data_IF_903971473259
#
_entry.id   IF_903971473259
#
_cell.length_a   1.000
_cell.length_b   1.000
_cell.length_c   1.000
_cell.angle_alpha   90.00
_cell.angle_beta   90.00
_cell.angle_gamma   90.00
#
_symmetry.space_group_name_H-M   'P 1'
#
loop_
_entity.id
_entity.type
_entity.pdbx_description
1 polymer ?
#
# COMPACT_ATOMS: atom_id res chain seq x y z
N UNK A 1 4.80 -7.20 -17.60
CA UNK A 1 5.00 -6.31 -16.92
C UNK A 1 3.79 -5.50 -16.24
N UNK A 2 3.01 -5.15 -17.49
CA UNK A 2 1.76 -4.56 -16.91
C UNK A 2 0.64 -5.56 -16.33
N UNK A 3 0.41 -6.51 -16.87
CA UNK A 3 -0.55 -7.58 -15.87
C UNK A 3 0.11 -8.02 -14.22
N UNK A 4 1.46 -8.05 -14.04
CA UNK A 4 2.01 -8.20 -12.76
C UNK A 4 2.21 -6.97 -11.80
N UNK A 5 2.31 -6.22 -12.21
CA UNK A 5 2.30 -4.64 -11.93
C UNK A 5 0.75 -4.41 -10.94
N UNK A 6 -0.14 -5.06 -11.86
CA UNK A 6 -1.44 -4.59 -11.91
C UNK A 6 -1.87 -5.51 -10.46
N UNK A 7 -1.15 -6.66 -10.45
CA UNK A 7 -1.63 -7.86 -9.65
C UNK A 7 -0.80 -7.39 -8.56
N UNK A 8 0.33 -7.30 -8.18
CA UNK A 8 1.09 -6.54 -7.16
C UNK A 8 0.09 -5.27 -6.14
N UNK A 9 -0.26 -4.38 -7.16
CA UNK A 9 -1.10 -3.20 -6.62
C UNK A 9 -2.12 -3.64 -5.97
N UNK A 10 -2.93 -4.45 -6.35
CA UNK A 10 -4.37 -5.05 -6.07
C UNK A 10 -3.80 -5.57 -4.58
N UNK A 11 -2.86 -6.76 -4.46
CA UNK A 11 -2.43 -7.81 -3.39
C UNK A 11 -1.78 -6.81 -2.49
N UNK A 12 -1.18 -5.83 -2.84
CA UNK A 12 -0.74 -4.76 -1.71
C UNK A 12 -1.67 -3.92 -1.00
N UNK A 13 -2.53 -3.23 -2.14
CA UNK A 13 -3.86 -2.95 -1.44
C UNK A 13 -4.87 -3.48 -0.72
N UNK A 14 -5.08 -4.58 -1.30
CA UNK A 14 -6.05 -5.63 -0.33
C UNK A 14 -5.47 -5.92 1.18
N UNK A 15 -3.87 -6.09 1.04
CA UNK A 15 -2.63 -6.34 2.45
C UNK A 15 -3.64 -5.37 3.05
N UNK A 16 -2.96 -4.10 2.83
CA UNK A 16 -2.32 -2.70 3.74
C UNK A 16 -3.94 -2.98 3.88
N UNK A 17 -5.42 -3.28 3.46
CA UNK A 17 -6.79 -2.59 4.08
C UNK A 17 -6.99 -3.36 5.14
N UNK A 18 -6.58 -5.05 5.30
CA UNK A 18 -6.67 -5.62 6.26
C UNK A 18 -5.70 -5.24 7.09
N UNK A 19 -4.34 -5.28 7.08
CA UNK A 19 -3.72 -4.43 8.48
C UNK A 19 -4.13 -3.23 8.89
N UNK A 20 -4.65 -2.51 7.89
CA UNK A 20 -5.12 -0.61 8.73
C UNK A 20 -6.04 -1.70 9.66
N UNK A 21 -7.08 -2.67 9.19
CA UNK A 21 -8.49 -2.79 9.81
C UNK A 21 -8.06 -3.90 11.40
N UNK A 22 -7.14 -4.80 10.76
CA UNK A 22 -6.49 -5.33 12.13
C UNK A 22 -5.73 -4.42 13.32
N UNK A 23 -4.82 -3.30 12.87
CA UNK A 23 -4.61 -2.32 13.70
C UNK A 23 -5.42 -1.78 14.46
N UNK A 24 -6.87 -1.24 13.80
CA UNK A 24 -7.87 -0.90 14.61
C UNK A 24 -8.88 -2.10 15.47
N UNK A 25 -8.80 -3.36 15.00
CA UNK A 25 -9.51 -4.01 15.74
C UNK A 25 -9.11 -4.44 17.28
N UNK A 26 -7.68 -4.68 16.87
CA UNK A 26 -6.52 -5.03 18.46
C UNK A 26 -6.61 -3.77 19.10
N UNK A 27 -6.44 -2.45 17.93
CA UNK A 27 -6.58 -1.23 19.07
C UNK A 27 -7.69 -0.98 20.07
N UNK A 28 -8.52 -1.69 19.52
CA UNK A 28 -10.02 -1.21 20.50
C UNK A 28 -10.37 -2.76 21.13
N UNK A 29 -9.33 -3.43 21.07
CA UNK A 29 -9.44 -4.75 22.61
C UNK A 29 -8.62 -4.67 23.01
N UNK A 30 -7.73 -3.74 23.21
CA UNK A 30 -6.59 -3.87 24.10
C UNK A 30 -5.63 -4.58 23.96
N UNK A 31 -5.74 -6.04 23.20
CA UNK A 31 -4.74 -7.21 22.75
C UNK A 31 -3.90 -6.92 21.51
N UNK A 32 -2.98 -6.42 21.41
CA UNK A 32 -2.21 -6.35 20.49
C UNK A 32 -1.73 -8.18 20.19
N UNK A 33 -2.52 -8.98 19.78
CA UNK A 33 -1.91 -9.93 19.32
C UNK A 33 -1.04 -9.52 18.20
N UNK A 34 -0.22 -11.01 18.13
CA UNK A 34 0.87 -11.45 17.63
C UNK A 34 0.59 -11.04 15.50
N UNK A 35 -1.17 -11.34 15.24
CA UNK A 35 -1.55 -11.02 13.81
C UNK A 35 -2.06 -9.76 13.10
N UNK A 36 -1.54 -8.92 14.18
CA UNK A 36 -1.21 -7.08 13.31
C UNK A 36 0.10 -7.09 13.01
N UNK A 37 1.46 -7.64 13.95
CA UNK A 37 2.60 -7.81 13.34
C UNK A 37 2.76 -8.73 12.21
N UNK A 38 2.24 -9.80 11.97
CA UNK A 38 2.34 -11.06 10.70
C UNK A 38 1.19 -10.25 9.51
N UNK A 39 0.78 -9.64 9.64
CA UNK A 39 0.11 -8.18 8.35
C UNK A 39 0.64 -7.47 8.03
N UNK A 40 1.53 -6.49 9.12
CA UNK A 40 2.10 -5.94 8.84
C UNK A 40 3.22 -6.12 7.83
N UNK A 41 4.36 -7.29 8.52
CA UNK A 41 5.10 -8.25 7.25
C UNK A 41 4.89 -8.41 6.59
N UNK A 42 3.77 -8.88 6.17
CA UNK A 42 3.13 -9.55 4.88
C UNK A 42 2.67 -7.95 3.59
N UNK A 43 2.32 -7.34 4.55
CA UNK A 43 2.16 -5.55 3.77
C UNK A 43 3.60 -5.41 2.93
N UNK A 44 3.86 -5.35 4.14
CA UNK A 44 5.91 -4.66 3.62
C UNK A 44 6.41 -5.18 2.53
N UNK A 45 6.12 -6.63 2.70
CA UNK A 45 6.80 -7.54 1.43
C UNK A 45 6.08 -7.27 0.08
N UNK A 46 5.01 -6.98 -0.03
CA UNK A 46 4.20 -7.20 -0.93
C UNK A 46 4.40 -5.07 -1.59
N UNK A 47 4.28 -4.22 -0.61
CA UNK A 47 5.00 -3.25 -0.99
C UNK A 47 6.20 -3.27 -1.11
N UNK A 48 7.65 -3.75 -0.62
CA UNK A 48 8.23 -3.73 -1.65
C UNK A 48 8.79 -4.00 -2.76
N UNK A 49 8.07 -5.39 -3.54
CA UNK A 49 8.07 -6.17 -4.32
C UNK A 49 7.15 -5.38 -5.25
N UNK A 50 6.09 -5.00 -5.03
CA UNK A 50 5.43 -3.42 -5.68
C UNK A 50 5.68 -2.22 -6.17
N UNK A 51 6.75 -1.67 -5.01
CA UNK A 51 7.80 -1.18 -5.11
C UNK A 51 8.56 -0.97 -6.36
N UNK A 52 9.42 -1.83 -6.24
CA UNK A 52 10.51 -2.33 -7.24
C UNK A 52 9.98 -2.36 -8.69
N UNK A 53 9.43 -3.24 -8.55
CA UNK A 53 8.38 -3.38 -10.21
C UNK A 53 7.85 -2.35 -10.58
N UNK A 54 7.46 -1.28 -10.09
CA UNK A 54 6.87 0.20 -10.40
C UNK A 54 7.33 1.15 -10.65
N UNK A 55 9.23 1.09 -10.19
CA UNK A 55 10.41 1.76 -10.36
C UNK A 55 10.80 1.74 -11.97
N UNK A 56 10.71 0.31 -12.19
CA UNK A 56 11.37 -0.32 -13.47
C UNK A 56 10.66 0.05 -14.59
N UNK A 57 9.35 -0.54 -14.48
CA UNK A 57 8.33 -0.11 -15.05
C UNK A 57 7.75 1.29 -15.31
N UNK A 58 7.66 2.18 -14.75
CA UNK A 58 7.18 3.63 -15.13
C UNK A 58 8.40 4.10 -15.10
N UNK A 59 9.91 3.70 -15.84
CA UNK A 59 11.07 4.50 -16.08
C UNK A 59 10.71 5.79 -16.45
N UNK A 60 9.75 5.50 -18.05
CA UNK A 60 9.79 6.55 -18.81
C UNK A 60 8.45 7.75 -18.64
N UNK A 61 7.64 7.37 -17.31
CA UNK A 61 6.69 7.77 -16.66
C UNK A 61 7.06 8.92 -16.25
N UNK A 62 7.07 10.34 -15.67
CA UNK A 62 7.85 11.54 -14.75
C UNK A 62 6.98 11.35 -13.17
N UNK A 63 5.52 11.17 -13.07
CA UNK A 63 4.80 11.26 -11.91
C UNK A 63 5.12 10.15 -11.08
N UNK A 64 4.45 8.82 -11.52
CA UNK A 64 4.68 7.91 -11.35
C UNK A 64 5.68 6.96 -10.70
N UNK A 65 6.83 7.39 -11.76
CA UNK A 65 8.24 6.97 -11.58
C UNK A 65 8.70 7.58 -9.95
N UNK A 66 8.64 9.08 -9.92
CA UNK A 66 8.52 10.06 -8.95
C UNK A 66 8.29 9.31 -7.43
N UNK A 67 7.21 8.78 -7.92
CA UNK A 67 6.34 8.50 -6.26
C UNK A 67 6.82 7.09 -6.18
N UNK A 68 7.20 6.45 -7.00
CA UNK A 68 7.97 4.88 -6.44
C UNK A 68 9.04 5.11 -6.32
N UNK A 69 9.96 6.43 -6.71
CA UNK A 69 11.49 6.36 -6.02
C UNK A 69 10.98 7.19 -4.24
N UNK A 70 10.12 7.90 -4.42
CA UNK A 70 9.56 8.40 -2.87
C UNK A 70 9.97 6.75 -2.03
N UNK A 71 8.74 6.45 -2.42
CA UNK A 71 8.31 4.71 -1.85
C UNK A 71 9.44 4.17 -1.05
N UNK A 72 10.29 4.13 -2.50
CA UNK A 72 12.14 3.32 -1.74
C UNK A 72 12.73 4.28 -0.46
N UNK A 73 12.51 5.58 -0.64
CA UNK A 73 13.05 7.01 0.40
C UNK A 73 12.52 6.43 1.94
N UNK A 74 11.35 6.34 1.72
CA UNK A 74 9.88 5.80 2.70
C UNK A 74 10.48 4.29 3.27
N UNK A 75 11.06 3.77 2.65
CA UNK A 75 11.25 2.31 2.97
C UNK A 75 12.49 2.39 3.51
N UNK A 76 13.27 3.30 3.10
CA UNK A 76 14.87 3.53 3.61
C UNK A 76 14.62 4.10 5.10
N UNK A 77 13.69 4.85 5.59
CA UNK A 77 13.50 6.01 6.72
C UNK A 77 12.85 4.72 7.42
N UNK A 78 11.88 3.78 7.11
CA UNK A 78 11.17 3.03 7.97
C UNK A 78 12.33 1.66 8.41
N UNK A 79 13.47 1.39 7.45
CA UNK A 79 14.38 0.46 8.07
C UNK A 79 15.21 1.10 8.99
N UNK A 80 15.47 2.27 8.87
CA UNK A 80 16.69 3.18 9.23
C UNK A 80 16.10 3.41 10.91
N UNK A 81 14.66 3.70 10.64
CA UNK A 81 13.98 4.23 12.39
C UNK A 81 14.22 2.83 12.89
N UNK A 82 13.50 1.59 12.20
CA UNK A 82 13.64 0.34 13.29
C UNK A 82 15.43 -0.64 13.80
N UNK A 83 16.21 0.14 12.76
CA UNK A 83 17.62 0.09 14.05
C UNK A 83 18.20 0.66 14.74
N UNK A 84 17.05 1.71 14.74
CA UNK A 84 18.06 3.28 16.00
C UNK A 84 16.86 2.47 17.48
N UNK A 85 15.35 2.34 17.07
CA UNK A 85 14.68 2.11 17.83
C UNK A 85 14.33 0.77 17.98
N UNK A 86 14.72 -0.18 17.31
CA UNK A 86 14.15 -1.72 17.51
C UNK A 86 12.90 -2.18 17.85
N UNK A 87 12.79 -2.24 18.84
CA UNK A 87 11.21 -2.81 19.65
C UNK A 87 10.38 -1.70 20.31
N UNK A 88 10.74 -0.20 20.30
CA UNK A 88 9.94 0.77 21.08
C UNK A 88 9.69 1.55 19.71
N UNK A 89 9.31 1.01 19.11
CA UNK A 89 8.65 2.12 17.64
C UNK A 89 7.09 2.20 18.25
N UNK A 90 6.98 3.78 18.07
CA UNK A 90 5.61 4.00 18.28
C UNK A 90 4.81 3.35 17.60
N UNK A 91 3.84 2.78 18.04
CA UNK A 91 2.18 2.03 17.28
C UNK A 91 2.29 3.20 16.13
N UNK A 92 1.60 4.15 16.78
CA UNK A 92 1.46 5.11 15.85
C UNK A 92 2.03 5.37 13.93
N UNK A 93 3.22 5.33 14.54
CA UNK A 93 4.35 5.31 13.33
C UNK A 93 3.99 3.95 12.44
N UNK A 94 3.63 2.57 13.07
CA UNK A 94 3.23 1.68 11.92
C UNK A 94 1.40 2.36 11.49
N UNK A 95 0.66 2.63 12.11
CA UNK A 95 -0.66 3.07 11.36
C UNK A 95 -0.34 4.19 10.34
N UNK A 96 0.53 5.26 10.83
CA UNK A 96 0.64 5.95 9.75
C UNK A 96 1.24 5.49 8.54
N UNK A 97 2.30 4.11 8.41
CA UNK A 97 2.94 3.37 7.55
C UNK A 97 2.51 3.08 6.66
N UNK A 98 1.10 2.14 7.00
CA UNK A 98 -0.13 1.22 6.78
C UNK A 98 -0.59 1.90 6.17
N UNK A 99 -1.40 2.98 6.59
CA UNK A 99 -2.08 4.17 5.59
C UNK A 99 -1.76 5.08 4.57
N UNK A 100 -0.25 5.35 4.31
CA UNK A 100 0.54 5.49 3.56
C UNK A 100 0.49 4.47 2.32
N UNK A 101 0.60 2.95 2.53
CA UNK A 101 0.65 2.04 1.15
C UNK A 101 -0.84 2.01 1.02
N UNK A 102 -1.83 2.19 1.95
CA UNK A 102 -3.40 2.11 1.59
C UNK A 102 -3.72 3.37 0.67
N UNK A 103 -3.24 4.49 1.13
CA UNK A 103 -3.60 5.18 0.16
C UNK A 103 -2.90 5.34 -1.13
N UNK A 104 -1.06 4.80 -1.61
CA UNK A 104 -0.65 4.92 -2.98
C UNK A 104 -1.30 4.38 -3.76
N UNK A 105 -1.61 2.69 -3.34
CA UNK A 105 -1.80 1.84 -4.10
C UNK A 105 -3.55 2.32 -4.48
N UNK A 106 -4.47 2.15 -3.13
CA UNK A 106 -5.77 3.10 -3.43
C UNK A 106 -6.23 3.31 -4.93
N UNK A 107 -5.37 4.82 -4.42
CA UNK A 107 -5.40 5.52 -6.09
C UNK A 107 -5.09 4.72 -7.34
N UNK A 108 -4.35 3.88 -7.51
CA UNK A 108 -4.20 3.62 -8.70
C UNK A 108 -5.12 2.41 -8.71
N UNK A 109 -5.43 1.72 -7.75
CA UNK A 109 -6.82 0.59 -7.76
C UNK A 109 -8.03 1.54 -8.37
N UNK A 110 -8.31 2.24 -7.19
CA UNK A 110 -9.77 2.54 -7.28
C UNK A 110 -10.00 3.82 -8.64
N UNK A 111 -9.34 4.55 -8.88
CA UNK A 111 -9.12 5.18 -9.87
C UNK A 111 -9.29 4.37 -11.72
N UNK A 112 -9.08 2.91 -11.59
CA UNK A 112 -9.59 2.48 -12.91
C UNK A 112 -10.77 1.87 -12.65
N UNK A 113 -11.24 1.59 -11.12
CA UNK A 113 -12.46 1.06 -11.12
C UNK A 113 -13.46 2.02 -11.13
N UNK A 114 -13.29 3.59 -10.62
CA UNK A 114 -14.28 4.57 -11.16
C UNK A 114 -14.55 5.03 -12.74
N UNK A 115 -13.44 4.58 -13.23
CA UNK A 115 -13.51 4.62 -15.18
C UNK A 115 -14.21 3.84 -15.60
N UNK A 116 -14.04 2.69 -14.75
CA UNK A 116 -14.69 1.40 -15.77
C UNK A 116 -16.33 1.29 -15.21
N UNK A 117 -16.63 2.32 -14.26
CA UNK A 117 -18.09 2.81 -13.26
C UNK A 117 -19.07 3.32 -14.43
N UNK A 118 -18.06 4.97 -14.29
CA UNK A 118 -18.29 5.93 -14.64
C UNK A 118 -18.25 5.82 -16.67
N UNK A 119 -17.73 4.50 -17.36
CA UNK A 119 -17.68 4.48 -18.82
C UNK A 119 -19.59 3.40 -19.31
N UNK A 120 -19.46 2.61 -17.99
CA UNK A 120 -20.69 1.82 -18.06
C UNK A 120 -21.98 2.40 -17.63
N UNK A 121 -21.80 3.60 -16.58
CA UNK A 121 -23.15 4.32 -16.64
C UNK A 121 -23.52 5.14 -18.07
N UNK A 122 -22.20 5.80 -18.59
CA UNK A 122 -22.65 6.83 -19.51
C UNK A 122 -23.37 5.80 -21.07
N UNK A 123 -22.84 4.80 -20.97
CA UNK A 123 -23.23 3.88 -22.55
C UNK A 123 -24.80 3.63 -22.15
N UNK A 124 -25.39 3.21 -20.56
CA UNK A 124 -26.52 2.88 -20.60
C UNK A 124 -27.42 4.13 -20.49
N UNK A 125 -26.91 5.45 -20.39
CA UNK A 125 -27.81 6.91 -20.71
C UNK A 125 -28.33 7.31 -21.85
N UNK A 126 -27.14 6.64 -22.49
CA UNK A 126 -27.59 7.23 -24.34
C UNK A 126 -28.22 6.02 -25.00
N UNK A 127 -28.78 4.90 -24.31
CA UNK A 127 -29.74 3.76 -24.58
C UNK A 127 -31.42 4.23 -23.98
#
# INVERSE_FOLDING_TARGET
>A
MKNVIKLLSIATFLSATITVASIFYEGMILEWLSFVGTSILITDILFLLATIAGVFYYKSGKVLFYCHLFSISVILTGIIITLIFGKNIPKLLFLLWEFYILYFYGIAVCKKWWQKISSAYNKNSDE
#
